data_IF_163473953143
#
_entry.id   IF_163473953143
#
_cell.length_a   1.000
_cell.length_b   1.000
_cell.length_c   1.000
_cell.angle_alpha   90.00
_cell.angle_beta   90.00
_cell.angle_gamma   90.00
#
_symmetry.space_group_name_H-M   'P 1'
#
loop_
_entity.id
_entity.type
_entity.pdbx_description
1 polymer ?
#
# COMPACT_ATOMS: atom_id res chain seq x y z
N UNK A 1 10.17 3.63 -39.31
CA UNK A 1 10.62 2.31 -39.28
C UNK A 1 11.13 1.35 -38.04
N UNK A 2 9.88 0.41 -37.98
CA UNK A 2 9.97 -0.24 -36.51
C UNK A 2 11.35 -1.06 -35.93
N UNK A 3 11.55 -0.43 -34.53
CA UNK A 3 12.48 -1.62 -33.80
C UNK A 3 11.88 -2.19 -32.48
N UNK A 4 10.89 -3.56 -33.01
CA UNK A 4 10.37 -3.84 -31.94
C UNK A 4 11.36 -4.89 -31.63
N UNK A 5 12.40 -4.52 -30.57
CA UNK A 5 12.87 -5.43 -29.79
C UNK A 5 12.37 -6.78 -29.02
N UNK A 6 11.91 -7.65 -29.80
CA UNK A 6 11.55 -8.92 -28.90
C UNK A 6 12.30 -8.86 -27.58
N UNK A 7 11.45 -8.87 -26.39
CA UNK A 7 11.91 -8.81 -25.05
C UNK A 7 10.90 -9.40 -23.88
N UNK A 8 9.19 -9.64 -24.83
CA UNK A 8 8.32 -9.50 -24.07
C UNK A 8 7.96 -10.53 -22.91
N UNK A 9 9.68 -10.95 -23.17
CA UNK A 9 9.85 -12.10 -21.87
C UNK A 9 10.68 -11.79 -20.97
N UNK A 10 11.13 -10.79 -20.61
CA UNK A 10 11.62 -10.06 -19.76
C UNK A 10 11.55 -9.65 -18.33
N UNK A 11 12.07 -9.72 -17.44
CA UNK A 11 11.63 -9.28 -16.01
C UNK A 11 10.62 -7.77 -16.01
N UNK A 12 11.19 -6.88 -16.70
CA UNK A 12 11.03 -5.65 -16.78
C UNK A 12 9.30 -5.50 -17.59
N UNK A 13 9.23 -6.73 -18.56
CA UNK A 13 7.82 -6.79 -18.96
C UNK A 13 6.97 -7.37 -18.69
N UNK A 14 7.30 -8.56 -17.83
CA UNK A 14 6.60 -8.80 -16.18
C UNK A 14 6.03 -8.25 -15.19
N UNK A 15 7.18 -6.98 -14.74
CA UNK A 15 6.78 -6.09 -13.99
C UNK A 15 5.79 -5.49 -14.21
N UNK A 16 5.57 -4.98 -15.75
CA UNK A 16 5.04 -3.63 -16.19
C UNK A 16 3.22 -4.24 -16.63
N UNK A 17 3.19 -5.47 -17.31
CA UNK A 17 2.28 -6.54 -17.31
C UNK A 17 1.55 -7.17 -15.51
N UNK A 18 2.60 -6.72 -14.89
CA UNK A 18 1.94 -6.76 -13.37
C UNK A 18 0.90 -5.40 -12.67
N UNK A 19 1.76 -4.46 -13.09
CA UNK A 19 1.84 -3.25 -12.80
C UNK A 19 0.11 -2.47 -13.41
N UNK A 20 0.44 -3.39 -15.14
CA UNK A 20 -1.30 -2.58 -15.53
C UNK A 20 -1.92 -3.77 -15.35
N UNK A 21 -2.25 -5.33 -15.03
CA UNK A 21 -3.08 -6.15 -14.41
C UNK A 21 -3.29 -5.57 -12.77
N UNK A 22 -3.04 -5.09 -12.24
CA UNK A 22 -3.40 -4.58 -11.05
C UNK A 22 -3.55 -2.88 -10.88
N UNK A 23 -3.89 -2.35 -12.16
CA UNK A 23 -4.60 -0.95 -12.03
C UNK A 23 -5.64 -1.15 -11.58
N UNK A 24 -5.76 0.20 -10.79
CA UNK A 24 -7.70 0.41 -10.20
C UNK A 24 -7.08 0.95 -8.66
N UNK A 25 -8.42 0.60 -8.09
CA UNK A 25 -8.31 1.38 -6.59
C UNK A 25 -9.38 -0.19 -6.20
N UNK A 26 -8.59 -0.17 -4.62
CA UNK A 26 -9.67 -0.90 -3.42
C UNK A 26 -10.35 0.56 -2.56
N UNK A 27 -11.46 -0.29 -2.70
CA UNK A 27 -12.69 0.93 -1.25
C UNK A 27 -12.40 0.12 -0.05
N UNK A 28 -12.59 0.56 0.83
CA UNK A 28 -12.95 -0.28 2.31
C UNK A 28 -13.22 0.85 2.89
N UNK A 29 -14.65 0.14 4.01
CA UNK A 29 -15.32 1.19 5.15
C UNK A 29 -15.14 1.20 6.32
N UNK A 30 -14.32 2.14 6.97
CA UNK A 30 -14.36 1.93 8.19
C UNK A 30 -15.33 1.24 8.63
N UNK A 31 -14.96 0.43 9.54
CA UNK A 31 -16.00 -0.12 10.98
C UNK A 31 -16.77 0.84 11.70
N UNK A 32 -16.11 1.89 12.02
CA UNK A 32 -16.82 2.84 13.21
C UNK A 32 -17.17 3.98 12.79
N UNK A 33 -16.33 4.81 12.15
CA UNK A 33 -16.41 5.83 11.46
C UNK A 33 -17.41 6.01 10.43
N UNK A 34 -17.79 4.94 9.47
CA UNK A 34 -18.24 4.56 8.49
C UNK A 34 -17.35 5.32 7.22
N UNK A 35 -16.09 5.88 7.25
CA UNK A 35 -15.64 7.02 6.34
C UNK A 35 -15.18 5.82 5.31
N UNK A 36 -15.13 5.95 3.88
CA UNK A 36 -14.78 5.14 2.55
C UNK A 36 -13.03 5.55 2.59
N UNK A 37 -12.63 3.99 3.06
CA UNK A 37 -10.94 4.64 2.03
C UNK A 37 -10.71 4.27 1.29
N UNK A 38 -10.47 4.72 -0.11
CA UNK A 38 -10.03 4.46 -1.35
C UNK A 38 -8.64 4.44 -1.15
N UNK A 39 -7.48 3.42 -2.08
CA UNK A 39 -6.45 3.25 -1.96
C UNK A 39 -5.86 2.50 -3.53
N UNK A 40 -4.69 2.57 -3.81
CA UNK A 40 -4.68 1.91 -5.17
C UNK A 40 -4.07 0.64 -4.80
N UNK A 41 -4.56 -0.12 -5.48
CA UNK A 41 -4.23 -1.77 -5.85
C UNK A 41 -2.71 -1.93 -6.10
N UNK A 42 -2.30 -1.76 -7.17
CA UNK A 42 -0.69 -1.47 -7.30
C UNK A 42 -0.46 -0.50 -6.38
N UNK A 43 1.03 -0.93 -5.35
CA UNK A 43 1.42 0.51 -4.67
C UNK A 43 2.61 0.46 -4.85
N UNK A 44 3.38 1.30 -5.09
CA UNK A 44 5.15 1.94 -5.82
C UNK A 44 5.65 1.61 -4.44
N UNK A 45 6.98 1.22 -4.64
CA UNK A 45 8.19 1.36 -3.52
C UNK A 45 8.46 2.76 -3.22
N UNK A 46 8.19 3.88 -3.96
CA UNK A 46 8.34 5.22 -3.86
C UNK A 46 7.21 5.84 -2.75
N UNK A 47 6.03 5.03 -2.74
CA UNK A 47 4.99 5.63 -1.43
C UNK A 47 5.65 5.02 -0.41
N UNK A 48 6.00 4.02 -0.30
CA UNK A 48 7.03 3.46 1.08
C UNK A 48 7.99 4.30 1.48
N UNK A 49 8.76 4.67 0.28
CA UNK A 49 10.49 5.25 0.73
C UNK A 49 9.68 6.58 0.75
N UNK A 50 8.94 7.00 1.16
CA UNK A 50 8.27 8.31 0.94
C UNK A 50 7.79 8.74 2.53
N UNK A 51 7.16 7.53 2.55
CA UNK A 51 6.53 7.38 4.24
C UNK A 51 7.94 7.28 4.75
N UNK A 52 8.78 6.04 4.53
CA UNK A 52 10.07 6.11 5.92
C UNK A 52 10.68 7.24 6.31
N UNK A 53 10.83 8.06 5.13
CA UNK A 53 11.24 9.71 4.50
C UNK A 53 10.77 10.55 6.28
N UNK A 54 9.27 10.65 5.94
CA UNK A 54 8.92 11.07 6.87
C UNK A 54 8.74 10.82 8.17
N UNK A 55 8.51 8.92 8.51
CA UNK A 55 8.92 8.26 9.76
C UNK A 55 10.00 8.55 10.48
N UNK A 56 11.02 9.08 9.44
CA UNK A 56 12.40 8.81 9.96
C UNK A 56 12.73 7.64 11.28
N UNK A 57 13.42 7.77 12.10
CA UNK A 57 13.79 6.44 12.91
C UNK A 57 12.49 5.99 13.75
N UNK A 58 11.72 6.02 13.32
CA UNK A 58 10.37 5.60 14.18
C UNK A 58 9.25 4.59 13.33
N UNK A 59 9.80 3.53 13.45
CA UNK A 59 9.34 2.78 12.69
C UNK A 59 7.91 2.56 12.86
N UNK A 60 7.08 2.76 14.19
CA UNK A 60 5.68 2.58 14.46
C UNK A 60 4.71 3.98 13.16
N UNK A 61 5.67 4.87 13.00
CA UNK A 61 4.98 6.06 12.01
C UNK A 61 4.80 5.69 10.70
N UNK A 62 6.18 4.29 10.42
CA UNK A 62 5.72 4.46 8.91
C UNK A 62 4.59 3.76 8.26
N UNK A 63 4.10 3.10 9.03
CA UNK A 63 2.40 2.78 8.65
C UNK A 63 1.60 3.77 8.47
N UNK A 64 1.38 4.60 9.55
CA UNK A 64 1.20 5.88 9.76
C UNK A 64 1.18 7.06 8.15
N UNK A 65 2.28 7.25 8.58
CA UNK A 65 2.92 7.71 6.98
C UNK A 65 2.42 7.66 5.62
N UNK A 66 2.10 6.21 5.45
CA UNK A 66 2.47 5.44 4.33
C UNK A 66 0.57 5.18 3.73
N UNK A 67 -0.26 5.03 5.26
CA UNK A 67 -1.56 5.12 4.90
C UNK A 67 -2.22 6.98 4.62
N UNK A 68 -1.62 7.70 5.18
CA UNK A 68 -1.81 8.84 4.77
C UNK A 68 -1.02 9.33 3.62
N UNK A 69 -0.27 8.66 2.84
CA UNK A 69 0.39 9.18 1.54
C UNK A 69 -0.51 8.50 0.36
N UNK A 70 -0.69 7.45 0.58
CA UNK A 70 -1.93 6.15 -0.14
C UNK A 70 -2.95 6.42 -0.24
N UNK A 71 -3.66 6.60 0.80
CA UNK A 71 -5.01 6.34 1.24
C UNK A 71 -6.05 7.79 0.94
N UNK A 72 -7.04 8.10 -0.01
CA UNK A 72 -8.27 9.10 0.73
C UNK A 72 -9.45 8.46 1.34
N UNK A 73 -9.77 9.39 2.22
CA UNK A 73 -11.12 9.15 3.12
C UNK A 73 -12.26 10.13 2.85
N UNK A 74 -12.54 9.30 1.90
CA UNK A 74 -14.03 10.02 1.41
C UNK A 74 -13.43 10.79 0.21
N UNK A 75 -12.66 10.35 -0.34
CA UNK A 75 -11.89 11.33 -1.51
C UNK A 75 -10.93 12.63 -1.05
N UNK A 76 -10.81 12.56 0.27
CA UNK A 76 -9.82 13.50 1.16
C UNK A 76 -8.74 12.98 1.32
N UNK A 77 -7.10 13.74 1.60
CA UNK A 77 -6.12 13.37 2.12
C UNK A 77 -6.07 14.12 3.52
N UNK A 78 -6.17 12.96 4.46
CA UNK A 78 -5.78 13.53 6.01
C UNK A 78 -4.37 14.01 5.98
N UNK A 79 -4.01 14.83 6.88
CA UNK A 79 -3.03 15.08 7.62
C UNK A 79 -2.33 14.15 8.82
N UNK A 80 -1.59 13.86 9.04
CA UNK A 80 -0.88 13.23 10.14
C UNK A 80 -1.77 12.97 11.42
N UNK A 81 -1.53 14.98 11.77
CA UNK A 81 -2.61 15.34 12.92
C UNK A 81 -3.86 15.22 12.65
N UNK A 82 -4.66 14.84 11.98
CA UNK A 82 -5.86 14.94 12.06
C UNK A 82 -6.12 13.20 11.92
N UNK A 83 -5.86 12.64 10.91
CA UNK A 83 -5.66 10.86 11.49
C UNK A 83 -5.47 10.26 12.89
N UNK A 84 -4.49 11.27 13.31
CA UNK A 84 -4.57 10.75 14.97
C UNK A 84 -5.24 11.13 16.01
N UNK A 85 -5.90 12.50 15.62
CA UNK A 85 -7.00 13.29 16.31
C UNK A 85 -8.49 12.28 15.85
N UNK A 86 -8.46 12.08 14.89
CA UNK A 86 -10.00 11.78 14.49
C UNK A 86 -10.26 10.00 14.10
N UNK A 87 -9.30 9.29 13.84
CA UNK A 87 -9.64 8.22 13.80
C UNK A 87 -9.15 7.17 14.80
N UNK A 88 -10.45 6.38 14.92
CA UNK A 88 -10.28 5.38 16.22
C UNK A 88 -9.32 4.64 15.87
N UNK A 89 -8.80 3.91 16.87
CA UNK A 89 -7.60 2.35 17.20
C UNK A 89 -7.78 1.41 16.44
N UNK A 90 -9.54 1.43 16.39
CA UNK A 90 -9.92 -0.10 15.85
C UNK A 90 -9.83 0.06 14.53
N UNK A 91 -10.43 1.22 14.15
CA UNK A 91 -10.57 1.16 12.56
C UNK A 91 -9.52 1.87 12.28
N UNK A 92 -7.88 2.45 12.61
CA UNK A 92 -6.64 2.33 12.79
C UNK A 92 -6.21 1.06 12.09
N UNK A 93 -6.47 -0.19 13.18
CA UNK A 93 -5.88 -1.52 13.37
C UNK A 93 -6.82 -2.29 12.12
N UNK A 94 -8.40 -2.05 11.72
CA UNK A 94 -8.78 -2.54 10.74
C UNK A 94 -8.24 -2.57 9.28
N UNK A 95 -8.12 -0.86 8.83
CA UNK A 95 -7.34 -0.59 8.31
C UNK A 95 -5.93 -0.92 7.76
N UNK A 96 -5.08 -1.13 8.90
CA UNK A 96 -3.64 -1.43 8.74
C UNK A 96 -3.79 -2.96 8.65
N UNK A 97 -4.96 -3.83 8.81
CA UNK A 97 -4.66 -5.29 8.64
C UNK A 97 -5.36 -5.44 7.25
N UNK A 98 -5.96 -4.45 6.93
CA UNK A 98 -6.30 -4.50 5.43
C UNK A 98 -5.79 -4.11 4.36
N UNK A 99 -4.42 -3.52 4.73
CA UNK A 99 -3.59 -2.58 3.58
C UNK A 99 -2.27 -3.65 3.31
N UNK A 100 -1.86 -4.25 5.42
CA UNK A 100 -0.82 -4.60 5.54
C UNK A 100 -0.92 -6.58 5.83
N UNK A 101 -1.83 -7.07 5.87
CA UNK A 101 -2.26 -7.84 6.66
C UNK A 101 -2.48 -9.37 5.42
N UNK A 102 -2.06 -8.66 4.25
CA UNK A 102 -1.89 -9.62 3.28
C UNK A 102 -1.12 -11.17 3.71
N UNK A 103 -1.61 -12.34 4.09
CA UNK A 103 -0.46 -13.49 3.99
C UNK A 103 0.86 -13.28 2.97
N UNK A 104 1.84 -13.30 4.31
CA UNK A 104 3.42 -13.68 3.26
C UNK A 104 2.87 -15.03 2.98
N UNK A 105 3.46 -15.39 1.92
CA UNK A 105 3.29 -16.45 1.43
C UNK A 105 4.59 -17.34 2.21
N UNK A 106 4.47 -18.11 2.90
CA UNK A 106 5.16 -19.22 3.52
C UNK A 106 5.73 -19.60 2.23
N UNK A 107 6.99 -19.44 2.03
CA UNK A 107 7.99 -19.84 1.74
C UNK A 107 8.84 -20.33 2.48
N UNK A 108 8.48 -21.96 2.84
CA UNK A 108 9.05 -22.78 3.80
C UNK A 108 10.33 -23.07 2.69
N UNK A 109 11.43 -22.38 2.86
CA UNK A 109 12.57 -22.99 3.09
C UNK A 109 13.04 -24.11 3.84
N UNK A 110 12.45 -24.84 4.14
CA UNK A 110 13.01 -26.23 4.84
C UNK A 110 14.00 -26.41 4.25
N UNK A 111 15.57 -25.59 4.54
CA UNK A 111 16.50 -26.58 4.57
C UNK A 111 17.41 -27.09 5.46
N UNK A 112 16.69 -28.27 5.98
CA UNK A 112 17.40 -29.24 6.24
C UNK A 112 18.33 -29.56 5.60
N UNK A 113 19.53 -29.49 6.31
CA UNK A 113 20.78 -30.49 5.46
C UNK A 113 21.43 -30.86 7.13
#
# INVERSE_FOLDING_TARGET
MTDVNDNDSGVLARLRRHKEATTGDHSFTLPNTGVVVTYPQFRGYEDWSRAQRMAGDDPTLINLYYIITVCAFDGEKLRAGDYRELIPSDDHLALSGRMFGGKVADTGNDRKA
#
